data_IF_274710719596
#
_entry.id   IF_274710719596
#
_cell.length_a   1.000
_cell.length_b   1.000
_cell.length_c   1.000
_cell.angle_alpha   90.00
_cell.angle_beta   90.00
_cell.angle_gamma   90.00
#
_symmetry.space_group_name_H-M   'P 1'
#
loop_
_entity.id
_entity.type
_entity.pdbx_description
1 polymer ?
#
# COMPACT_ATOMS: atom_id res chain seq x y z
N UNK A 1 -9.73 23.60 -31.35
CA UNK A 1 -8.92 24.12 -32.45
C UNK A 1 -7.84 22.89 -32.63
N UNK A 2 -7.81 22.30 -34.23
CA UNK A 2 -7.02 22.62 -34.95
C UNK A 2 -5.44 22.79 -35.11
N UNK A 3 -4.90 21.97 -35.28
CA UNK A 3 -3.45 21.43 -35.97
C UNK A 3 -2.94 20.49 -35.41
N UNK A 4 -2.01 19.61 -35.64
CA UNK A 4 -1.98 19.66 -36.79
C UNK A 4 -1.13 17.50 -37.65
N UNK A 5 -1.82 17.08 -38.59
CA UNK A 5 -1.35 15.64 -38.89
C UNK A 5 -0.20 15.56 -39.78
N UNK A 6 0.75 15.09 -39.67
CA UNK A 6 1.58 13.78 -40.89
C UNK A 6 2.33 12.94 -40.40
N UNK A 7 2.49 11.83 -40.84
CA UNK A 7 3.17 10.94 -41.22
C UNK A 7 4.52 11.16 -42.44
N UNK A 8 5.84 10.88 -42.19
CA UNK A 8 6.42 10.41 -42.90
C UNK A 8 5.91 9.08 -43.28
N UNK A 9 5.73 9.27 -44.54
CA UNK A 9 5.56 7.87 -45.45
C UNK A 9 6.73 7.86 -47.04
N UNK A 10 6.74 6.67 -47.28
CA UNK A 10 7.68 6.41 -48.66
C UNK A 10 6.76 7.02 -49.70
N UNK A 11 8.08 7.13 -50.34
CA UNK A 11 7.19 7.72 -52.20
C UNK A 11 8.65 6.85 -52.90
N UNK A 12 8.21 5.71 -53.72
CA UNK A 12 8.90 5.44 -55.00
C UNK A 12 8.99 6.13 -56.18
N UNK A 13 9.79 5.72 -56.97
CA UNK A 13 9.71 6.11 -58.34
C UNK A 13 8.74 5.97 -59.44
N UNK A 14 8.50 7.30 -60.42
CA UNK A 14 8.10 6.70 -61.53
C UNK A 14 8.67 8.06 -62.46
N UNK A 15 7.74 7.62 -63.95
CA UNK A 15 8.66 8.53 -64.80
C UNK A 15 7.86 9.31 -65.81
N UNK A 16 8.41 9.95 -66.79
CA UNK A 16 8.30 10.87 -67.94
C UNK A 16 7.76 12.04 -68.12
N UNK A 17 8.18 13.16 -69.11
CA UNK A 17 8.81 12.90 -70.48
C UNK A 17 8.70 13.98 -70.94
N UNK A 18 8.69 14.59 -72.60
CA UNK A 18 9.78 13.88 -73.56
C UNK A 18 9.86 14.64 -74.95
N UNK A 19 10.71 14.78 -75.51
CA UNK A 19 11.27 15.43 -77.06
C UNK A 19 11.87 16.17 -77.60
N UNK A 20 12.99 15.24 -78.36
CA UNK A 20 13.34 15.47 -79.99
C UNK A 20 14.20 17.13 -79.95
N UNK A 21 15.32 16.91 -81.12
CA UNK A 21 15.78 17.81 -82.10
C UNK A 21 17.31 17.92 -81.70
N UNK A 22 18.25 18.32 -82.55
CA UNK A 22 18.53 17.37 -84.14
C UNK A 22 19.91 17.04 -84.38
N UNK A 23 20.15 16.72 -85.27
CA UNK A 23 20.86 15.84 -86.72
C UNK A 23 22.38 16.58 -86.86
N UNK A 24 23.10 16.36 -87.63
CA UNK A 24 24.04 15.18 -87.08
C UNK A 24 25.45 16.13 -87.64
N UNK A 25 26.46 15.51 -87.38
CA UNK A 25 28.32 15.61 -87.85
C UNK A 25 28.65 14.72 -87.86
N UNK A 26 29.25 13.65 -88.70
CA UNK A 26 30.35 12.89 -89.08
C UNK A 26 31.23 12.66 -89.28
N UNK A 27 32.52 12.66 -88.42
CA UNK A 27 33.66 12.41 -88.28
C UNK A 27 34.16 11.01 -88.40
N UNK A 28 34.80 10.09 -89.15
CA UNK A 28 34.85 8.58 -90.18
C UNK A 28 36.03 8.41 -88.84
N UNK A 29 36.23 6.87 -88.86
CA UNK A 29 37.21 5.39 -88.95
C UNK A 29 38.02 5.53 -87.36
N UNK A 30 37.77 5.03 -87.03
CA UNK A 30 38.18 3.29 -86.33
C UNK A 30 37.44 2.45 -85.96
N UNK A 31 37.81 1.23 -85.78
CA UNK A 31 36.83 0.01 -85.69
C UNK A 31 37.07 -0.30 -84.00
N UNK A 32 36.94 0.20 -82.82
CA UNK A 32 36.64 -0.20 -82.01
C UNK A 32 35.53 -0.46 -80.96
N UNK A 33 34.49 -0.63 -81.84
CA UNK A 33 33.27 -1.37 -80.76
C UNK A 33 32.54 -2.13 -80.11
N UNK A 34 33.65 -3.15 -79.84
CA UNK A 34 33.43 -4.20 -79.36
C UNK A 34 34.39 -3.38 -77.82
N UNK A 35 34.89 -2.61 -77.41
CA UNK A 35 35.11 -1.98 -75.83
C UNK A 35 34.33 -1.20 -75.18
N UNK A 36 33.39 -0.40 -75.83
CA UNK A 36 32.14 0.03 -74.95
C UNK A 36 30.86 -0.33 -74.55
N UNK A 37 30.84 -1.31 -75.34
CA UNK A 37 29.69 -2.36 -75.39
C UNK A 37 30.42 -3.41 -74.02
N UNK A 38 31.31 -3.78 -74.09
CA UNK A 38 31.77 -4.75 -73.09
C UNK A 38 32.24 -3.42 -71.52
N UNK A 39 32.57 -2.68 -71.68
CA UNK A 39 32.91 -1.28 -70.72
C UNK A 39 31.18 -1.14 -70.21
N UNK A 40 30.10 -0.97 -70.71
CA UNK A 40 28.31 -0.97 -69.81
C UNK A 40 28.27 -2.32 -70.04
N UNK A 41 27.84 -3.36 -70.61
CA UNK A 41 27.82 -4.80 -69.69
C UNK A 41 28.57 -4.64 -68.19
N UNK A 42 30.01 -4.60 -68.23
CA UNK A 42 30.59 -4.60 -67.12
C UNK A 42 30.24 -3.66 -66.04
N UNK A 43 29.97 -2.13 -66.02
CA UNK A 43 28.57 -1.87 -65.66
C UNK A 43 27.77 -2.05 -65.01
N UNK A 44 26.90 -2.23 -65.40
CA UNK A 44 25.70 -2.90 -65.12
C UNK A 44 26.05 -4.57 -64.43
N UNK A 45 26.82 -4.93 -64.80
CA UNK A 45 26.57 -6.30 -64.01
C UNK A 45 27.32 -6.02 -62.87
N UNK A 46 28.26 -4.76 -62.64
CA UNK A 46 29.18 -4.58 -61.16
C UNK A 46 27.72 -3.90 -60.59
N UNK A 47 26.64 -2.83 -60.74
CA UNK A 47 25.72 -2.33 -60.12
C UNK A 47 24.81 -3.13 -60.01
N UNK A 48 24.08 -4.35 -60.89
CA UNK A 48 23.75 -5.55 -60.32
C UNK A 48 24.25 -6.43 -59.12
N UNK A 49 25.60 -6.95 -59.37
CA UNK A 49 25.92 -7.26 -57.99
C UNK A 49 26.28 -6.44 -56.63
N UNK A 50 25.99 -5.16 -56.90
CA UNK A 50 25.55 -4.01 -55.80
C UNK A 50 24.43 -4.43 -55.35
N UNK A 51 23.65 -4.52 -56.22
CA UNK A 51 22.15 -4.45 -55.23
C UNK A 51 21.86 -5.67 -54.71
N UNK A 52 22.10 -6.89 -55.95
CA UNK A 52 22.33 -8.44 -54.57
C UNK A 52 22.74 -8.27 -53.37
N UNK A 53 23.98 -7.68 -53.28
CA UNK A 53 24.80 -7.34 -52.21
C UNK A 53 24.43 -6.55 -51.21
N UNK A 54 23.08 -5.52 -51.27
CA UNK A 54 22.54 -4.59 -50.83
C UNK A 54 21.40 -5.13 -50.40
N UNK A 55 21.02 -5.95 -51.03
CA UNK A 55 19.52 -6.51 -50.33
C UNK A 55 19.89 -8.15 -49.81
N UNK A 56 20.93 -8.91 -49.68
CA UNK A 56 21.36 -10.06 -48.88
C UNK A 56 21.87 -9.52 -47.80
N UNK A 57 22.12 -8.39 -48.01
CA UNK A 57 22.46 -7.34 -46.75
C UNK A 57 21.58 -6.49 -46.02
N UNK A 58 20.04 -6.30 -46.70
CA UNK A 58 18.93 -5.84 -45.61
C UNK A 58 18.16 -7.18 -45.26
N UNK A 59 18.30 -8.10 -45.81
CA UNK A 59 17.39 -9.74 -45.29
C UNK A 59 18.57 -10.26 -44.25
N UNK A 60 19.94 -9.74 -44.03
CA UNK A 60 20.64 -10.33 -42.55
C UNK A 60 20.32 -9.41 -41.88
N UNK A 61 20.35 -8.22 -41.93
CA UNK A 61 19.69 -7.15 -41.08
C UNK A 61 18.24 -7.21 -40.27
N UNK A 62 17.32 -7.68 -41.26
CA UNK A 62 16.01 -7.69 -40.77
C UNK A 62 16.06 -9.41 -39.68
N UNK A 63 16.65 -10.44 -40.66
CA UNK A 63 16.91 -11.83 -39.71
C UNK A 63 17.60 -11.83 -38.59
N UNK A 64 18.60 -10.88 -38.51
CA UNK A 64 19.59 -10.50 -36.88
C UNK A 64 18.55 -9.51 -36.28
N UNK A 65 17.50 -9.12 -36.76
CA UNK A 65 16.52 -7.88 -36.15
C UNK A 65 15.98 -8.80 -35.30
N UNK A 66 15.43 -9.81 -36.14
CA UNK A 66 14.17 -11.12 -35.55
C UNK A 66 14.35 -12.27 -34.84
N UNK A 67 15.61 -12.19 -34.72
CA UNK A 67 16.38 -13.08 -33.83
C UNK A 67 16.71 -11.99 -32.37
N UNK A 68 17.11 -11.45 -32.77
CA UNK A 68 17.53 -10.37 -31.42
C UNK A 68 15.86 -10.08 -30.61
N UNK A 69 14.88 -9.66 -31.15
CA UNK A 69 13.27 -9.54 -30.60
C UNK A 69 12.61 -10.65 -30.31
N UNK A 70 13.33 -11.89 -30.57
CA UNK A 70 12.82 -12.90 -30.22
C UNK A 70 13.64 -13.56 -28.67
N UNK A 71 15.03 -13.19 -29.02
CA UNK A 71 15.73 -13.70 -27.49
C UNK A 71 15.67 -12.28 -26.59
N UNK A 72 15.25 -11.19 -26.87
CA UNK A 72 14.54 -10.16 -26.16
C UNK A 72 13.24 -10.17 -25.18
N UNK A 73 12.65 -10.75 -26.13
CA UNK A 73 10.90 -11.55 -25.37
C UNK A 73 11.19 -12.39 -24.29
N UNK A 74 11.89 -13.67 -25.00
CA UNK A 74 11.87 -14.79 -24.18
C UNK A 74 12.34 -14.46 -22.70
N UNK A 75 13.49 -13.63 -22.69
CA UNK A 75 13.96 -13.20 -21.61
C UNK A 75 13.83 -12.38 -20.78
N UNK A 76 12.82 -11.48 -21.62
CA UNK A 76 11.95 -10.41 -20.93
C UNK A 76 10.47 -11.13 -20.26
N UNK A 77 10.41 -12.22 -20.98
CA UNK A 77 8.73 -12.82 -20.14
C UNK A 77 9.62 -13.97 -19.34
N UNK A 78 10.40 -14.41 -19.13
CA UNK A 78 11.08 -15.09 -18.09
C UNK A 78 11.27 -13.86 -17.05
N UNK A 79 11.69 -12.39 -17.13
CA UNK A 79 12.21 -11.81 -16.27
C UNK A 79 10.72 -11.01 -15.21
N UNK A 80 9.73 -11.04 -16.15
CA UNK A 80 8.09 -10.32 -16.35
C UNK A 80 7.72 -11.52 -14.69
N UNK A 81 8.02 -12.90 -15.33
CA UNK A 81 6.88 -13.64 -14.39
C UNK A 81 7.95 -13.65 -12.72
N UNK A 82 9.23 -13.74 -12.86
CA UNK A 82 10.14 -13.25 -12.16
C UNK A 82 9.67 -12.16 -10.46
N UNK A 83 9.26 -11.22 -12.00
CA UNK A 83 8.29 -9.93 -10.90
C UNK A 83 7.21 -9.98 -10.32
N UNK A 84 6.75 -11.35 -11.07
CA UNK A 84 5.25 -12.19 -10.40
C UNK A 84 5.66 -12.43 -8.89
N UNK A 85 6.38 -13.71 -9.17
CA UNK A 85 6.78 -14.78 -8.02
C UNK A 85 7.17 -13.29 -6.84
N UNK A 86 8.02 -12.45 -6.72
CA UNK A 86 8.65 -11.90 -6.02
C UNK A 86 7.59 -10.74 -5.42
N UNK A 87 6.25 -10.44 -6.04
CA UNK A 87 5.10 -9.82 -5.76
C UNK A 87 4.21 -10.55 -4.66
N UNK A 88 4.23 -11.77 -4.87
CA UNK A 88 3.54 -12.88 -4.25
C UNK A 88 4.40 -12.94 -2.57
N UNK A 89 5.53 -12.93 -2.51
CA UNK A 89 6.67 -13.03 -1.69
C UNK A 89 6.86 -12.33 -0.80
N UNK A 90 6.43 -10.71 -1.40
CA UNK A 90 6.10 -9.58 -0.99
C UNK A 90 4.86 -9.38 0.11
N UNK A 91 3.86 -9.90 -0.92
CA UNK A 91 2.48 -10.21 -0.27
C UNK A 91 2.31 -11.43 1.38
N UNK A 92 2.69 -11.82 1.16
CA UNK A 92 3.24 -13.09 2.09
C UNK A 92 3.47 -12.44 2.97
N UNK A 93 4.86 -11.56 2.93
CA UNK A 93 5.80 -11.23 4.21
C UNK A 93 5.31 -9.78 4.78
N UNK A 94 4.15 -9.57 4.14
CA UNK A 94 3.33 -8.25 4.82
C UNK A 94 2.05 -8.71 5.40
N UNK A 95 1.33 -10.03 5.31
CA UNK A 95 0.59 -10.55 6.42
C UNK A 95 0.96 -11.14 7.20
N UNK A 96 2.33 -11.67 7.21
CA UNK A 96 3.29 -12.32 8.29
C UNK A 96 3.12 -11.36 9.46
N UNK A 97 3.99 -10.18 9.08
CA UNK A 97 4.21 -8.91 9.97
C UNK A 97 2.54 -7.98 10.27
N UNK A 98 1.61 -8.46 9.58
CA UNK A 98 0.33 -8.37 9.91
C UNK A 98 0.09 -9.18 10.95
N UNK A 99 0.14 -10.47 10.93
CA UNK A 99 -0.40 -11.20 12.16
C UNK A 99 0.39 -11.18 13.52
N UNK A 100 1.48 -10.86 13.23
CA UNK A 100 2.66 -10.90 14.66
C UNK A 100 2.42 -9.49 15.16
N UNK A 101 1.67 -8.69 14.55
CA UNK A 101 1.06 -7.32 15.20
C UNK A 101 -0.47 -7.58 15.70
N UNK A 102 -1.55 -7.98 15.43
CA UNK A 102 -2.29 -8.42 15.96
C UNK A 102 -1.81 -9.17 16.88
N UNK A 103 -1.15 -10.08 17.21
CA UNK A 103 -0.76 -11.35 18.28
C UNK A 103 -0.05 -10.66 19.44
N UNK A 104 0.69 -9.60 18.75
CA UNK A 104 1.53 -8.53 20.02
C UNK A 104 0.41 -7.75 20.69
N UNK A 105 -0.61 -7.11 19.94
CA UNK A 105 -1.88 -6.24 20.27
C UNK A 105 -2.36 -6.80 21.29
N UNK A 106 -2.95 -8.05 20.90
CA UNK A 106 -3.80 -9.03 21.89
C UNK A 106 -3.24 -9.39 23.62
N UNK A 107 -1.27 -9.93 22.88
CA UNK A 107 -1.30 -10.13 24.38
C UNK A 107 -0.66 -8.94 25.47
N UNK A 108 -0.58 -7.68 24.41
CA UNK A 108 -0.49 -6.48 25.43
C UNK A 108 -1.97 -5.79 25.94
N UNK A 109 -3.29 -6.36 25.55
CA UNK A 109 -4.61 -5.92 26.39
C UNK A 109 -4.78 -7.18 27.17
N UNK A 110 -4.72 -8.74 27.11
CA UNK A 110 -4.69 -9.25 28.00
C UNK A 110 -4.14 -9.52 29.66
N UNK A 111 -2.92 -8.97 28.97
CA UNK A 111 -1.76 -8.72 30.64
C UNK A 111 -2.45 -7.38 31.19
N UNK A 112 -2.72 -6.36 30.43
CA UNK A 112 -3.55 -5.13 31.27
C UNK A 112 -4.49 -5.28 31.79
N UNK A 113 -5.29 -6.81 31.47
CA UNK A 113 -6.40 -6.91 32.18
C UNK A 113 -6.45 -7.84 33.27
N UNK A 114 -5.60 -9.23 32.96
CA UNK A 114 -4.58 -9.37 34.38
C UNK A 114 -4.14 -8.81 34.90
N UNK A 115 -3.53 -7.48 34.85
CA UNK A 115 -2.73 -6.41 36.27
C UNK A 115 -4.08 -5.51 36.75
N UNK A 116 -5.29 -5.09 35.58
CA UNK A 116 -5.76 -4.28 36.33
C UNK A 116 -7.18 -5.32 37.56
N UNK A 117 -7.29 -6.59 36.92
CA UNK A 117 -7.90 -7.31 37.84
C UNK A 117 -7.41 -7.94 39.31
N UNK A 118 -5.70 -7.95 38.91
CA UNK A 118 -5.48 -8.11 40.43
C UNK A 118 -5.20 -6.64 41.32
N UNK A 119 -4.93 -5.70 40.61
CA UNK A 119 -5.53 -4.68 41.38
C UNK A 119 -6.17 -4.08 41.73
N UNK A 120 -7.75 -4.53 41.40
CA UNK A 120 -8.56 -4.14 42.00
C UNK A 120 -9.10 -5.46 43.31
N UNK A 121 -8.50 -6.87 43.10
CA UNK A 121 -8.94 -7.70 44.20
C UNK A 121 -8.11 -7.19 45.49
N UNK A 122 -6.64 -6.94 45.40
CA UNK A 122 -6.24 -5.69 46.12
C UNK A 122 -6.54 -4.97 46.96
N UNK A 123 -7.33 -3.85 45.91
CA UNK A 123 -8.04 -2.79 46.52
C UNK A 123 -9.15 -3.14 47.70
N UNK A 124 -10.02 -4.46 47.57
CA UNK A 124 -11.16 -5.12 47.83
C UNK A 124 -10.78 -5.64 48.87
N UNK A 125 -9.61 -6.32 48.95
CA UNK A 125 -8.83 -7.15 50.52
C UNK A 125 -8.74 -5.80 51.17
N UNK A 126 -7.97 -4.76 50.36
CA UNK A 126 -7.55 -3.71 51.61
C UNK A 126 -9.00 -3.29 52.02
N UNK A 127 -9.90 -2.72 51.39
CA UNK A 127 -11.59 -2.00 51.65
C UNK A 127 -11.94 -3.35 52.58
N UNK A 128 -12.16 -4.71 52.63
CA UNK A 128 -12.37 -5.19 53.72
C UNK A 128 -12.01 -5.69 54.70
N UNK A 129 -10.40 -5.48 54.96
CA UNK A 129 -9.86 -5.44 55.94
C UNK A 129 -9.47 -4.02 56.59
N UNK A 130 -10.78 -2.55 56.21
CA UNK A 130 -10.60 -1.30 56.77
C UNK A 130 -11.99 -1.62 57.40
N UNK A 131 -12.76 -2.06 56.94
CA UNK A 131 -14.28 -2.40 57.24
C UNK A 131 -14.36 -2.99 58.38
N UNK A 132 -13.72 -3.91 58.46
CA UNK A 132 -13.06 -4.97 59.74
C UNK A 132 -12.75 -4.22 60.89
N UNK A 133 -11.99 -3.13 60.88
CA UNK A 133 -11.55 -2.10 62.06
C UNK A 133 -12.40 -0.93 62.26
N UNK A 134 -13.62 -0.66 61.35
CA UNK A 134 -14.57 0.18 61.73
C UNK A 134 -16.03 -0.83 62.63
N UNK A 135 -16.06 -1.89 61.82
CA UNK A 135 -16.99 -3.28 62.28
C UNK A 135 -16.70 -3.18 64.24
N UNK A 136 -15.25 -3.34 64.71
CA UNK A 136 -14.43 -4.04 65.71
C UNK A 136 -14.36 -2.59 66.71
N UNK A 137 -14.73 -1.59 65.99
CA UNK A 137 -14.84 0.18 66.80
C UNK A 137 -16.11 0.41 67.14
N UNK A 138 -17.22 -0.55 66.43
CA UNK A 138 -18.55 0.42 66.07
C UNK A 138 -18.90 -0.14 67.80
N UNK A 139 -18.62 0.06 68.99
CA UNK A 139 -19.28 -0.31 70.44
C UNK A 139 -21.03 -0.54 70.40
N UNK A 140 -21.35 0.88 69.71
CA UNK A 140 -22.96 1.35 69.75
C UNK A 140 -23.76 1.11 68.60
N UNK A 141 -24.80 0.53 68.66
CA UNK A 141 -25.78 0.26 67.61
C UNK A 141 -26.16 1.32 66.56
N UNK A 142 -25.81 2.78 67.26
CA UNK A 142 -25.76 3.95 66.38
C UNK A 142 -23.98 3.99 65.36
N UNK A 143 -23.47 3.76 66.16
CA UNK A 143 -21.74 3.49 65.40
C UNK A 143 -22.18 2.41 64.41
N UNK A 144 -22.71 1.09 64.63
CA UNK A 144 -22.71 0.09 63.81
C UNK A 144 -23.37 0.43 62.63
N UNK A 145 -24.83 1.08 62.66
CA UNK A 145 -25.58 1.18 61.60
C UNK A 145 -24.60 2.25 60.59
N UNK A 146 -23.97 3.36 61.22
CA UNK A 146 -23.17 4.44 60.71
C UNK A 146 -22.21 3.48 59.93
N UNK A 147 -21.35 2.67 60.22
CA UNK A 147 -20.49 1.47 59.74
C UNK A 147 -21.34 0.90 58.31
N UNK A 148 -22.40 0.55 58.37
CA UNK A 148 -22.84 -0.41 57.61
C UNK A 148 -23.38 0.71 56.12
N UNK A 149 -23.93 1.65 57.00
CA UNK A 149 -24.42 3.20 55.70
C UNK A 149 -23.15 3.48 54.83
N UNK A 150 -21.79 3.48 55.58
CA UNK A 150 -20.87 4.02 55.43
C UNK A 150 -19.95 2.65 53.86
N UNK A 151 -20.28 1.82 54.92
CA UNK A 151 -19.97 0.29 53.61
C UNK A 151 -20.77 0.19 52.66
N UNK A 152 -22.45 0.23 52.48
CA UNK A 152 -23.32 0.19 51.77
C UNK A 152 -22.75 1.78 50.51
N UNK A 153 -22.53 2.67 50.91
CA UNK A 153 -22.04 3.75 50.24
C UNK A 153 -21.12 3.70 49.43
N UNK A 154 -20.05 3.09 49.96
CA UNK A 154 -18.03 2.92 49.87
C UNK A 154 -18.63 1.82 48.21
N UNK A 155 -18.81 0.84 48.88
CA UNK A 155 -19.38 -0.49 47.62
C UNK A 155 -20.29 0.37 46.33
N UNK A 156 -21.06 0.68 46.20
CA UNK A 156 -21.99 1.26 45.21
C UNK A 156 -20.89 2.31 44.51
N UNK A 157 -20.78 2.93 45.32
CA UNK A 157 -19.67 3.97 44.70
C UNK A 157 -18.15 3.25 43.98
N UNK A 158 -18.09 2.22 44.55
CA UNK A 158 -16.55 1.20 44.01
C UNK A 158 -17.66 0.67 42.52
N UNK A 159 -18.42 0.10 42.49
CA UNK A 159 -19.07 -0.70 41.76
C UNK A 159 -19.57 0.84 40.32
N UNK A 160 -20.33 1.86 41.01
CA UNK A 160 -20.50 3.42 39.63
C UNK A 160 -18.92 3.46 38.96
N UNK A 161 -18.00 3.07 40.02
CA UNK A 161 -16.70 3.76 39.32
C UNK A 161 -16.24 2.26 38.33
N UNK A 162 -16.21 1.25 38.93
CA UNK A 162 -15.47 0.29 38.23
C UNK A 162 -16.30 0.48 36.24
N UNK A 163 -17.34 -0.08 36.62
CA UNK A 163 -18.84 0.10 35.25
C UNK A 163 -18.12 1.33 34.20
N UNK A 164 -18.14 2.53 34.91
CA UNK A 164 -18.11 3.57 34.05
C UNK A 164 -16.27 3.08 33.23
N UNK A 165 -15.40 2.98 34.17
CA UNK A 165 -14.38 2.39 33.52
C UNK A 165 -13.68 1.44 32.53
N UNK A 166 -14.65 0.38 32.86
CA UNK A 166 -14.72 -0.88 32.05
C UNK A 166 -15.54 -0.25 30.71
N UNK A 167 -16.26 0.18 31.11
CA UNK A 167 -16.98 1.02 30.15
C UNK A 167 -16.25 1.82 28.95
N UNK A 168 -15.73 2.46 29.45
CA UNK A 168 -14.69 3.66 28.84
C UNK A 168 -13.58 2.71 28.26
N UNK A 169 -12.86 1.60 28.96
CA UNK A 169 -12.24 0.89 28.24
C UNK A 169 -12.59 -0.31 26.60
N UNK A 170 -13.64 -0.65 27.03
CA UNK A 170 -14.65 -1.31 26.15
C UNK A 170 -15.17 -0.17 24.77
N UNK A 171 -15.13 0.80 25.17
CA UNK A 171 -15.50 1.98 23.99
C UNK A 171 -13.81 2.14 23.30
N UNK A 172 -12.97 2.33 24.17
CA UNK A 172 -11.87 2.25 23.94
C UNK A 172 -11.38 1.48 22.43
N UNK A 173 -11.27 0.35 22.66
CA UNK A 173 -10.80 -1.09 22.10
C UNK A 173 -11.41 -1.30 21.12
N UNK A 174 -13.03 -0.75 21.18
CA UNK A 174 -13.52 -1.13 19.89
C UNK A 174 -13.64 0.25 19.03
N UNK A 175 -13.41 1.18 19.46
CA UNK A 175 -12.69 2.59 18.47
C UNK A 175 -11.44 2.20 17.85
N UNK A 176 -10.57 1.86 18.32
CA UNK A 176 -9.21 1.10 18.04
C UNK A 176 -9.47 0.12 17.24
N UNK A 177 -10.07 -1.01 17.36
CA UNK A 177 -10.05 -2.07 16.55
C UNK A 177 -11.50 -1.73 15.23
N UNK A 178 -11.81 -0.99 15.32
CA UNK A 178 -12.78 -0.21 14.23
C UNK A 178 -11.59 0.50 12.96
N UNK A 179 -10.97 1.72 13.72
CA UNK A 179 -9.85 1.89 13.21
C UNK A 179 -8.50 1.35 12.82
N UNK A 180 -8.25 0.25 13.20
CA UNK A 180 -7.38 -0.88 12.35
C UNK A 180 -8.08 -2.06 11.45
N UNK A 181 -9.02 -2.08 11.50
CA UNK A 181 -9.43 -2.60 10.54
C UNK A 181 -10.05 -1.77 9.34
N UNK A 182 -10.88 -0.48 9.66
CA UNK A 182 -10.57 0.26 7.96
C UNK A 182 -9.33 0.54 7.36
N UNK A 183 -8.21 0.62 8.39
CA UNK A 183 -7.15 0.77 8.05
C UNK A 183 -6.31 -0.67 6.99
N UNK A 184 -6.60 -1.75 7.86
CA UNK A 184 -6.44 -2.97 7.47
C UNK A 184 -7.70 -3.36 5.62
N UNK A 185 -8.38 -2.69 5.85
CA UNK A 185 -9.23 -2.78 4.73
C UNK A 185 -8.75 -1.89 3.85
N UNK A 186 -8.24 -0.38 3.72
CA UNK A 186 -7.43 0.12 2.74
C UNK A 186 -6.07 -0.19 1.89
N UNK A 187 -5.83 -0.75 2.95
CA UNK A 187 -3.98 -1.23 2.64
C UNK A 187 -4.51 -2.95 1.65
N UNK A 188 -5.14 -4.02 2.11
CA UNK A 188 -5.45 -5.19 1.25
C UNK A 188 -6.16 -4.37 -0.04
N UNK A 189 -6.88 -3.70 -0.29
CA UNK A 189 -7.16 -3.03 -1.52
C UNK A 189 -6.41 -2.28 -2.33
N UNK A 190 -5.65 -1.58 -1.67
CA UNK A 190 -4.48 -0.95 -2.20
C UNK A 190 -3.70 -2.26 -3.10
N UNK A 191 -3.11 -2.69 -2.24
CA UNK A 191 -2.13 -3.92 -2.67
C UNK A 191 -2.53 -4.99 -3.22
N UNK A 192 -4.08 -4.85 -3.68
CA UNK A 192 -4.77 -5.73 -5.14
C UNK A 192 -5.15 -5.16 -6.03
N UNK A 193 -5.04 -3.70 -5.82
CA UNK A 193 -4.95 -2.69 -6.96
C UNK A 193 -3.33 -2.68 -7.84
N UNK A 194 -2.51 -2.83 -7.30
CA UNK A 194 -1.21 -2.45 -7.37
C UNK A 194 -1.30 -3.84 -8.03
N UNK A 195 -1.29 -5.38 -7.28
CA UNK A 195 -1.40 -6.71 -8.04
C UNK A 195 -1.80 -6.56 -9.53
N UNK A 196 -3.01 -6.32 -9.79
CA UNK A 196 -3.62 -6.35 -11.43
C UNK A 196 -3.37 -5.60 -11.53
N UNK A 197 -2.89 -4.27 -11.63
CA UNK A 197 -2.24 -3.45 -12.63
C UNK A 197 -0.43 -3.94 -13.08
N UNK A 198 -0.11 -4.51 -11.81
CA UNK A 198 1.36 -5.33 -12.47
C UNK A 198 0.93 -5.98 -13.50
N UNK A 199 -0.12 -7.46 -13.06
CA UNK A 199 -0.47 -8.12 -13.96
C UNK A 199 -0.91 -8.03 -15.14
N UNK A 200 -1.80 -6.35 -15.49
CA UNK A 200 -2.46 -6.19 -16.67
C UNK A 200 -1.23 -5.78 -17.86
N UNK A 201 0.56 -4.87 -16.73
CA UNK A 201 1.44 -4.74 -17.54
C UNK A 201 1.71 -6.15 -18.37
N UNK A 202 2.24 -7.45 -17.34
CA UNK A 202 3.07 -8.32 -18.00
C UNK A 202 2.06 -9.06 -18.86
N UNK A 203 0.98 -8.84 -18.87
CA UNK A 203 0.08 -9.18 -20.08
C UNK A 203 0.50 -8.30 -21.41
N UNK A 204 -0.30 -6.81 -21.09
CA UNK A 204 0.58 -6.16 -22.30
C UNK A 204 1.99 -6.55 -22.88
N UNK A 205 2.76 -6.01 -22.09
CA UNK A 205 4.34 -6.67 -22.54
C UNK A 205 4.64 -7.88 -23.10
N UNK A 206 3.68 -9.22 -22.45
CA UNK A 206 3.76 -10.52 -23.26
C UNK A 206 3.32 -10.39 -24.90
N UNK A 207 1.94 -9.60 -24.51
CA UNK A 207 1.13 -9.44 -26.31
C UNK A 207 1.97 -8.56 -27.23
N UNK A 208 2.49 -7.44 -26.45
CA UNK A 208 3.41 -6.51 -27.54
C UNK A 208 4.37 -7.62 -28.18
N UNK A 209 5.63 -8.31 -27.21
CA UNK A 209 6.38 -9.50 -27.62
C UNK A 209 5.72 -10.06 -28.90
N UNK A 210 4.60 -10.83 -28.44
CA UNK A 210 4.07 -11.68 -29.37
C UNK A 210 3.38 -11.01 -31.21
N UNK A 211 2.86 -9.64 -31.05
CA UNK A 211 2.45 -8.45 -32.14
C UNK A 211 4.02 -7.91 -32.82
N UNK A 212 5.16 -8.16 -32.37
CA UNK A 212 6.57 -7.75 -33.32
C UNK A 212 6.63 -6.30 -32.64
N UNK A 213 6.14 -6.14 -31.45
CA UNK A 213 6.69 -4.60 -31.00
C UNK A 213 7.97 -4.57 -31.17
N UNK A 214 8.80 -3.52 -31.52
CA UNK A 214 9.76 -3.19 -31.34
C UNK A 214 10.78 -3.30 -29.05
N UNK A 215 11.73 -4.03 -29.10
CA UNK A 215 12.08 -4.05 -28.02
C UNK A 215 11.92 -2.91 -27.09
N UNK A 216 12.80 -1.59 -27.66
CA UNK A 216 12.36 -0.51 -26.54
C UNK A 216 11.41 -0.12 -26.45
N UNK A 217 10.36 -0.51 -27.00
CA UNK A 217 8.93 0.35 -27.15
C UNK A 217 8.13 -0.76 -26.04
N UNK A 218 8.78 -2.00 -26.40
CA UNK A 218 7.76 -3.17 -24.79
C UNK A 218 8.11 -2.72 -23.82
N UNK A 219 10.15 -2.42 -23.45
CA UNK A 219 10.52 -1.98 -22.26
C UNK A 219 9.82 -0.90 -21.55
N UNK A 220 10.12 0.10 -22.27
CA UNK A 220 9.83 1.24 -21.98
C UNK A 220 7.93 1.98 -21.28
N UNK A 221 6.98 0.59 -22.61
CA UNK A 221 5.55 0.61 -22.17
C UNK A 221 5.60 0.19 -20.95
N UNK A 222 6.16 -1.24 -20.10
CA UNK A 222 6.21 -1.65 -19.69
C UNK A 222 6.78 -1.08 -17.77
N UNK A 223 7.61 -0.04 -18.56
CA UNK A 223 8.52 0.33 -17.42
C UNK A 223 7.92 1.28 -16.87
N UNK A 224 6.72 2.01 -17.64
CA UNK A 224 5.82 3.62 -17.10
C UNK A 224 4.31 2.73 -16.53
N UNK A 225 4.42 1.58 -16.88
CA UNK A 225 2.83 0.81 -16.58
C UNK A 225 3.19 0.67 -15.06
N UNK A 226 4.40 -0.09 -14.22
CA UNK A 226 5.21 -0.47 -13.12
C UNK A 226 4.84 1.20 -12.48
N UNK A 227 5.64 2.21 -13.09
CA UNK A 227 5.57 3.35 -12.37
C UNK A 227 4.36 3.84 -11.74
N UNK A 228 3.72 3.97 -12.68
CA UNK A 228 2.55 4.75 -12.71
C UNK A 228 1.47 3.36 -11.38
N UNK A 229 1.31 2.22 -11.20
CA UNK A 229 1.02 1.28 -10.40
C UNK A 229 1.78 2.09 -8.96
N UNK A 230 3.11 1.98 -9.05
CA UNK A 230 3.85 2.56 -7.80
C UNK A 230 3.18 4.14 -7.59
N UNK A 231 2.79 4.55 -7.93
CA UNK A 231 2.85 5.82 -7.68
C UNK A 231 1.10 6.36 -7.38
N UNK A 232 0.36 5.63 -7.73
CA UNK A 232 -0.97 4.41 -7.21
C UNK A 232 -1.15 4.19 -6.06
N UNK A 233 -0.36 3.25 -6.14
CA UNK A 233 0.08 2.25 -4.34
C UNK A 233 0.53 3.51 -3.64
N UNK A 234 1.62 4.13 -3.75
CA UNK A 234 2.30 5.34 -2.90
C UNK A 234 0.82 6.21 -2.52
N UNK A 235 0.35 7.13 -3.54
CA UNK A 235 -0.92 7.36 -2.90
C UNK A 235 -2.57 7.43 -1.91
N UNK A 236 -2.24 6.18 -2.43
CA UNK A 236 -3.43 4.78 -1.64
C UNK A 236 -3.09 5.20 -0.26
N UNK A 237 -1.77 4.84 0.07
CA UNK A 237 -0.57 4.54 1.19
C UNK A 237 -0.84 6.19 2.03
N UNK A 238 -0.68 7.46 1.35
CA UNK A 238 -0.83 8.31 1.94
C UNK A 238 -2.06 8.95 2.33
N UNK A 239 -3.28 8.84 1.49
CA UNK A 239 -4.65 8.92 1.60
C UNK A 239 -5.44 7.81 2.70
N UNK A 240 -4.88 6.73 2.84
CA UNK A 240 -5.46 5.65 3.86
C UNK A 240 -5.26 6.37 4.96
N UNK A 241 -6.15 6.45 5.87
CA UNK A 241 -6.29 7.17 7.33
C UNK A 241 -5.20 6.42 8.53
N UNK A 242 -4.51 7.49 8.95
CA UNK A 242 -3.61 7.54 10.21
C UNK A 242 -4.49 7.42 11.66
N UNK A 243 -4.90 6.23 11.33
CA UNK A 243 -4.59 5.13 12.99
C UNK A 243 -4.49 6.17 13.73
N UNK A 244 -2.92 6.31 14.08
CA UNK A 244 -2.33 7.21 15.25
C UNK A 244 -3.29 8.65 15.88
N UNK A 245 -3.94 9.23 14.67
CA UNK A 245 -4.79 10.21 15.40
C UNK A 245 -5.75 9.83 16.05
N UNK A 246 -6.67 8.88 15.10
CA UNK A 246 -7.64 8.59 15.92
C UNK A 246 -7.75 7.81 17.55
N UNK A 247 -6.38 6.84 17.57
CA UNK A 247 -6.35 6.34 18.55
C UNK A 247 -5.69 7.16 20.09
N UNK A 248 -5.57 8.82 19.65
CA UNK A 248 -5.15 9.86 20.71
C UNK A 248 -6.15 9.95 20.89
N UNK A 249 -7.06 10.29 19.95
CA UNK A 249 -8.43 10.81 20.45
C UNK A 249 -9.50 10.07 21.08
N UNK A 250 -9.09 8.99 20.80
CA UNK A 250 -9.75 7.71 21.49
C UNK A 250 -9.48 7.63 22.73
N UNK A 251 -7.98 7.64 23.07
CA UNK A 251 -7.44 7.74 24.23
C UNK A 251 -7.80 8.77 25.23
N UNK A 252 -7.93 9.83 24.56
CA UNK A 252 -8.49 11.69 25.38
C UNK A 252 -9.64 11.43 26.18
N UNK A 253 -10.59 10.63 25.53
CA UNK A 253 -11.84 10.42 25.50
C UNK A 253 -12.40 9.32 26.55
N UNK A 254 -11.26 8.63 26.56
CA UNK A 254 -11.30 7.49 27.97
C UNK A 254 -10.50 7.73 28.89
N UNK A 255 -9.49 8.72 28.96
CA UNK A 255 -8.98 9.92 30.05
C UNK A 255 -9.53 10.22 30.79
N UNK A 256 -10.72 11.27 29.69
CA UNK A 256 -11.88 12.53 30.38
C UNK A 256 -13.02 11.75 31.41
N UNK A 257 -13.11 10.60 30.65
CA UNK A 257 -14.24 9.38 31.63
C UNK A 257 -13.94 8.68 32.65
N UNK A 258 -12.59 8.24 32.55
CA UNK A 258 -11.93 7.69 33.74
C UNK A 258 -11.17 8.92 34.66
N UNK A 259 -11.22 9.96 34.30
CA UNK A 259 -10.74 10.66 35.54
C UNK A 259 -12.20 11.31 35.97
N UNK A 260 -13.31 11.33 35.38
CA UNK A 260 -14.55 11.65 35.72
C UNK A 260 -15.22 10.64 37.00
N UNK A 261 -14.85 9.38 36.53
CA UNK A 261 -15.46 8.69 37.56
C UNK A 261 -14.62 8.67 38.80
N UNK A 262 -13.43 8.83 38.82
CA UNK A 262 -12.49 9.03 39.92
C UNK A 262 -12.87 9.85 40.44
N UNK A 263 -13.07 11.08 40.04
CA UNK A 263 -12.95 12.39 41.17
C UNK A 263 -14.77 12.13 41.78
N UNK A 264 -15.53 11.71 40.85
CA UNK A 264 -17.01 11.77 41.52
C UNK A 264 -17.07 10.42 42.89
N UNK A 265 -16.50 8.70 42.47
CA UNK A 265 -16.06 8.44 43.89
C UNK A 265 -15.14 8.83 44.75
N UNK A 266 -14.31 9.79 44.71
CA UNK A 266 -14.01 10.55 45.74
C UNK A 266 -14.54 11.60 46.45
N UNK A 267 -15.69 11.76 45.59
CA UNK A 267 -16.49 13.14 46.45
C UNK A 267 -17.61 12.20 47.03
N UNK A 268 -17.89 10.99 46.57
CA UNK A 268 -18.72 10.44 47.31
C UNK A 268 -18.13 9.63 48.65
N UNK A 269 -17.21 9.01 48.44
CA UNK A 269 -16.21 8.65 49.85
C UNK A 269 -16.25 10.01 50.83
N UNK A 270 -15.62 10.45 50.11
CA UNK A 270 -15.26 12.06 50.93
C UNK A 270 -16.49 12.35 52.28
N UNK A 271 -17.86 12.63 51.51
CA UNK A 271 -19.15 12.65 52.01
C UNK A 271 -19.49 11.55 52.66
N UNK A 272 -19.13 10.14 52.74
CA UNK A 272 -19.49 9.07 53.50
C UNK A 272 -18.88 9.16 54.48
N UNK A 273 -17.54 9.61 54.43
CA UNK A 273 -16.91 9.23 55.63
C UNK A 273 -17.11 10.63 56.25
N UNK A 274 -17.40 12.03 55.85
CA UNK A 274 -17.54 12.62 56.84
C UNK A 274 -18.89 12.78 57.89
N UNK A 275 -19.86 11.81 57.17
CA UNK A 275 -21.43 11.48 58.27
C UNK A 275 -20.72 10.25 58.73
N UNK A 276 -19.60 9.33 58.61
CA UNK A 276 -19.35 8.39 59.39
C UNK A 276 -18.76 8.82 60.89
N UNK A 277 -17.38 9.77 60.75
CA UNK A 277 -16.78 10.67 61.65
C UNK A 277 -17.93 11.48 62.64
N UNK A 278 -19.01 12.00 62.06
CA UNK A 278 -20.10 12.44 62.76
C UNK A 278 -20.62 11.29 63.98
N UNK A 279 -20.71 10.17 63.41
CA UNK A 279 -21.39 8.78 64.19
C UNK A 279 -20.74 8.31 64.97
N UNK A 280 -19.21 8.78 65.08
CA UNK A 280 -17.90 8.27 65.68
C UNK A 280 -18.13 9.25 67.11
N UNK A 281 -18.36 10.78 66.76
CA UNK A 281 -18.01 12.26 67.51
C UNK A 281 -16.71 12.63 67.20
N UNK A 282 -16.01 12.32 66.40
CA UNK A 282 -15.08 13.44 65.84
C UNK A 282 -15.61 14.07 64.80
N UNK A 283 -15.57 15.51 65.45
CA UNK A 283 -15.70 16.73 64.71
C UNK A 283 -14.52 17.00 63.46
N UNK A 284 -15.00 17.21 62.97
CA UNK A 284 -14.16 17.74 61.53
C UNK A 284 -14.04 19.31 61.68
N UNK A 285 -12.40 19.28 61.67
CA UNK A 285 -11.76 20.72 61.23
C UNK A 285 -12.15 21.22 60.30
#
# INVERSE_FOLDING_TARGET
>A
MKTAYRKYQKSVFALLGVVVFAAPVSVSAAPWNNGENRSDEWKANREEKLTERKENRAEKLAEMKDNRQEAFCTRFTEQAEKIAGNLSDRRAKFDERKGKRADTLETNRNEREAKLESHRSQTDERRNAMYEKLEARADTDAKKAAVAAFKKTVEAAVDTRQDAVDAAIAAFRKGVDAAIGSRKTDMESAAETFKKAVEAALTKAKSDCAAGTDPATVRQTFKTSLQSARTVLQNERQGADKVGAQVKALAETRRIVVRAALDAFKSTVEAARAELKKAFGETTP
#
